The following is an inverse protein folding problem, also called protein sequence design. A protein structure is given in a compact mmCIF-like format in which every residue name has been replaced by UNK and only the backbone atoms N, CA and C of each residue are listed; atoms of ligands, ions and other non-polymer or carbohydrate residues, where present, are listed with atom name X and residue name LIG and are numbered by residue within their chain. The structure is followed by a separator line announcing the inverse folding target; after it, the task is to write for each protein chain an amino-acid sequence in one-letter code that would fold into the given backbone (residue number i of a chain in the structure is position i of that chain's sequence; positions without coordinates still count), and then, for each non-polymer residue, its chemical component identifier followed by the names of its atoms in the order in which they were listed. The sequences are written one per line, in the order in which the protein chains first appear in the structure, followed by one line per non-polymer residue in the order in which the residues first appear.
data_IF_530118719145
#
_entry.id   IF_530118719145
#
_cell.length_a   1.000
_cell.length_b   1.000
_cell.length_c   1.000
_cell.angle_alpha   90.00
_cell.angle_beta   90.00
_cell.angle_gamma   90.00
#
_symmetry.space_group_name_H-M   'P 1'
#
loop_
_entity.id
_entity.type
_entity.pdbx_description
1 polymer ?
2 non-polymer ?
3 water ?
#
# COMPACT_ATOMS: atom_id res chain seq x y z
N UNK A 2 1.95 -23.66 -6.80
CA UNK A 2 1.19 -22.76 -5.95
C UNK A 2 -0.31 -23.04 -6.12
N UNK A 3 -1.09 -22.79 -5.07
CA UNK A 3 -2.56 -22.82 -5.24
C UNK A 3 -3.03 -21.83 -6.29
N UNK A 4 -4.16 -22.15 -6.91
CA UNK A 4 -4.70 -21.34 -8.00
C UNK A 4 -4.92 -19.88 -7.64
N UNK A 5 -5.24 -19.61 -6.37
CA UNK A 5 -5.45 -18.24 -5.87
C UNK A 5 -4.24 -17.33 -6.14
N UNK A 6 -3.01 -17.85 -6.17
CA UNK A 6 -1.85 -17.00 -6.42
C UNK A 6 -1.92 -16.39 -7.82
N UNK A 7 -2.08 -17.22 -8.85
CA UNK A 7 -2.28 -16.69 -10.21
C UNK A 7 -3.51 -15.80 -10.31
N UNK A 8 -4.58 -16.09 -9.57
CA UNK A 8 -5.75 -15.25 -9.65
C UNK A 8 -5.47 -13.87 -9.06
N UNK A 9 -4.72 -13.79 -7.96
CA UNK A 9 -4.35 -12.51 -7.39
C UNK A 9 -3.39 -11.78 -8.32
N UNK A 10 -2.47 -12.48 -8.94
CA UNK A 10 -1.60 -11.85 -9.91
C UNK A 10 -2.40 -11.31 -11.12
N UNK A 11 -3.40 -12.06 -11.59
CA UNK A 11 -4.20 -11.60 -12.73
C UNK A 11 -4.93 -10.32 -12.38
N UNK A 12 -5.44 -10.20 -11.16
CA UNK A 12 -6.05 -8.95 -10.70
C UNK A 12 -5.00 -7.82 -10.77
N UNK A 13 -3.79 -8.08 -10.25
CA UNK A 13 -2.70 -7.12 -10.29
C UNK A 13 -2.39 -6.70 -11.72
N UNK A 14 -2.24 -7.67 -12.64
CA UNK A 14 -1.86 -7.32 -14.01
C UNK A 14 -2.96 -6.50 -14.68
N UNK A 15 -4.21 -6.78 -14.38
CA UNK A 15 -5.27 -6.03 -15.03
C UNK A 15 -5.33 -4.60 -14.52
N UNK A 16 -5.23 -4.41 -13.20
CA UNK A 16 -5.15 -3.04 -12.66
C UNK A 16 -3.93 -2.30 -13.19
N UNK A 17 -2.78 -2.97 -13.29
CA UNK A 17 -1.58 -2.36 -13.84
C UNK A 17 -1.81 -1.89 -15.27
N UNK A 18 -2.47 -2.73 -16.07
CA UNK A 18 -2.72 -2.36 -17.47
C UNK A 18 -3.61 -1.13 -17.54
N UNK A 19 -4.62 -1.03 -16.66
CA UNK A 19 -5.46 0.17 -16.61
C UNK A 19 -4.67 1.40 -16.23
N UNK A 20 -3.75 1.26 -15.27
CA UNK A 20 -2.93 2.38 -14.84
C UNK A 20 -1.94 2.79 -15.92
N UNK A 21 -1.35 1.82 -16.63
CA UNK A 21 -0.50 2.14 -17.77
C UNK A 21 -1.26 2.94 -18.83
N UNK A 22 -2.54 2.56 -19.10
CA UNK A 22 -3.38 3.32 -20.03
C UNK A 22 -3.52 4.77 -19.57
N UNK A 23 -3.87 4.99 -18.29
CA UNK A 23 -4.02 6.36 -17.78
C UNK A 23 -2.76 7.19 -17.97
N UNK A 24 -1.59 6.56 -17.82
CA UNK A 24 -0.33 7.28 -17.79
C UNK A 24 0.37 7.30 -19.14
N UNK A 25 -0.24 6.70 -20.17
CA UNK A 25 0.32 6.70 -21.53
C UNK A 25 -0.74 6.97 -22.60
N UNK A 26 -1.39 5.92 -23.11
CA UNK A 26 -2.40 6.11 -24.18
C UNK A 26 -3.44 7.18 -23.83
N UNK A 27 -3.92 7.19 -22.59
CA UNK A 27 -4.99 8.09 -22.19
C UNK A 27 -4.48 9.30 -21.42
N UNK A 28 -3.22 9.65 -21.60
CA UNK A 28 -2.58 10.60 -20.67
C UNK A 28 -3.30 11.95 -20.64
N UNK A 29 -3.77 12.47 -21.79
CA UNK A 29 -4.39 13.80 -21.73
C UNK A 29 -5.78 13.74 -21.09
N UNK A 30 -6.55 12.70 -21.34
CA UNK A 30 -7.82 12.52 -20.63
C UNK A 30 -7.59 12.46 -19.12
N UNK A 31 -6.58 11.68 -18.69
CA UNK A 31 -6.18 11.59 -17.29
C UNK A 31 -5.76 12.96 -16.74
N UNK A 32 -4.85 13.63 -17.44
CA UNK A 32 -4.40 14.97 -17.07
C UNK A 32 -5.57 15.92 -16.84
N UNK A 33 -6.53 15.98 -17.78
CA UNK A 33 -7.63 16.91 -17.64
C UNK A 33 -8.59 16.52 -16.52
N UNK A 34 -8.69 15.22 -16.21
CA UNK A 34 -9.52 14.83 -15.09
C UNK A 34 -8.88 15.16 -13.77
N UNK A 35 -7.56 15.30 -13.72
CA UNK A 35 -6.85 15.73 -12.51
C UNK A 35 -6.89 17.24 -12.35
N UNK A 36 -8.11 17.72 -12.20
CA UNK A 36 -8.41 19.14 -12.19
C UNK A 36 -7.91 19.76 -10.90
N UNK A 37 -7.00 20.73 -10.97
CA UNK A 37 -6.49 21.34 -9.73
C UNK A 37 -7.55 22.12 -8.96
N UNK A 38 -8.68 22.46 -9.59
CA UNK A 38 -9.76 23.16 -8.90
C UNK A 38 -10.68 22.21 -8.13
N UNK A 39 -10.54 20.89 -8.29
CA UNK A 39 -11.27 19.94 -7.47
C UNK A 39 -10.53 19.64 -6.19
N UNK A 40 -11.23 19.02 -5.25
CA UNK A 40 -10.63 18.52 -4.02
C UNK A 40 -9.63 17.43 -4.38
N UNK A 41 -8.94 16.90 -3.39
CA UNK A 41 -7.86 15.95 -3.65
C UNK A 41 -8.37 14.66 -4.31
N UNK A 42 -7.77 14.31 -5.44
CA UNK A 42 -8.21 13.17 -6.23
C UNK A 42 -7.18 12.03 -6.16
N UNK A 43 -7.64 10.84 -6.50
CA UNK A 43 -6.78 9.66 -6.58
C UNK A 43 -6.95 8.98 -7.93
N UNK A 44 -5.90 8.25 -8.34
CA UNK A 44 -5.91 7.39 -9.55
C UNK A 44 -5.99 5.91 -9.14
N UNK A 45 -7.00 5.22 -9.63
CA UNK A 45 -7.27 3.83 -9.34
C UNK A 45 -7.18 3.02 -10.60
N UNK A 46 -6.70 1.78 -10.46
CA UNK A 46 -6.72 0.81 -11.53
C UNK A 46 -7.68 -0.31 -11.17
N UNK A 47 -8.42 -0.79 -12.16
CA UNK A 47 -9.42 -1.83 -11.98
C UNK A 47 -9.01 -3.07 -12.76
N UNK A 48 -9.44 -4.26 -12.31
CA UNK A 48 -8.94 -5.51 -12.92
C UNK A 48 -9.39 -5.74 -14.34
N UNK A 49 -10.40 -5.01 -14.83
CA UNK A 49 -10.76 -5.07 -16.24
C UNK A 49 -9.96 -4.13 -17.12
N UNK A 50 -8.80 -3.68 -16.65
CA UNK A 50 -7.89 -2.86 -17.44
C UNK A 50 -8.44 -1.45 -17.69
N UNK A 51 -9.23 -0.95 -16.75
CA UNK A 51 -9.67 0.44 -16.80
C UNK A 51 -9.03 1.21 -15.66
N UNK A 52 -9.20 2.53 -15.73
CA UNK A 52 -8.73 3.42 -14.65
C UNK A 52 -9.82 4.42 -14.32
N UNK A 53 -9.75 4.99 -13.13
CA UNK A 53 -10.70 6.00 -12.68
C UNK A 53 -9.94 7.00 -11.84
N UNK A 54 -10.33 8.26 -11.95
CA UNK A 54 -9.82 9.32 -11.09
C UNK A 54 -11.02 9.74 -10.26
N UNK A 55 -10.97 9.47 -8.96
CA UNK A 55 -12.11 9.72 -8.08
C UNK A 55 -11.61 10.45 -6.84
N UNK A 56 -12.48 11.25 -6.23
CA UNK A 56 -12.24 11.69 -4.86
C UNK A 56 -12.31 10.48 -3.94
N UNK A 57 -11.33 10.26 -3.06
CA UNK A 57 -11.45 9.18 -2.08
C UNK A 57 -12.49 9.54 -1.04
N UNK A 58 -13.18 8.54 -0.52
CA UNK A 58 -14.16 8.79 0.54
C UNK A 58 -13.93 7.88 1.73
N UNK A 59 -14.60 8.20 2.83
CA UNK A 59 -14.42 7.45 4.08
C UNK A 59 -15.27 6.19 4.00
N UNK A 60 -14.73 5.21 3.29
CA UNK A 60 -15.34 3.88 3.21
C UNK A 60 -15.30 3.24 4.57
N UNK A 61 -16.47 2.77 5.01
CA UNK A 61 -16.61 2.10 6.29
C UNK A 61 -17.33 0.80 5.96
N UNK A 62 -16.68 -0.36 6.12
CA UNK A 62 -15.30 -0.52 6.60
C UNK A 62 -14.33 -0.15 5.46
N UNK A 63 -13.06 0.05 5.80
CA UNK A 63 -12.06 0.20 4.74
C UNK A 63 -11.96 -1.11 3.98
N UNK A 64 -11.67 -0.99 2.71
CA UNK A 64 -11.55 -2.12 1.82
C UNK A 64 -10.14 -2.18 1.25
N UNK A 65 -9.95 -1.85 -0.02
CA UNK A 65 -8.59 -1.86 -0.56
C UNK A 65 -7.78 -0.72 0.05
N UNK A 66 -6.48 -0.86 0.11
CA UNK A 66 -5.62 0.32 0.29
C UNK A 66 -6.05 1.52 -0.57
N UNK A 67 -5.79 2.69 -0.11
CA UNK A 67 -6.11 3.93 -0.82
C UNK A 67 -4.91 4.41 -1.64
N UNK A 68 -5.08 4.80 -2.90
CA UNK A 68 -3.97 5.43 -3.65
C UNK A 68 -3.60 6.81 -3.11
N UNK A 69 -2.48 7.32 -3.60
CA UNK A 69 -2.03 8.67 -3.21
C UNK A 69 -3.09 9.70 -3.61
N UNK A 70 -3.48 10.57 -2.67
CA UNK A 70 -4.48 11.58 -2.94
C UNK A 70 -3.82 12.92 -3.24
N UNK A 71 -4.59 13.78 -3.89
CA UNK A 71 -4.04 15.10 -4.17
C UNK A 71 -3.09 15.17 -5.34
N UNK A 72 -3.10 14.18 -6.23
CA UNK A 72 -2.25 14.22 -7.42
C UNK A 72 -2.56 15.43 -8.28
N UNK A 73 -3.80 15.90 -8.21
CA UNK A 73 -4.21 17.07 -8.96
C UNK A 73 -3.60 18.36 -8.42
N UNK A 74 -3.20 18.40 -7.15
CA UNK A 74 -2.55 19.59 -6.60
C UNK A 74 -1.14 19.78 -7.16
N UNK A 75 -0.42 18.69 -7.40
CA UNK A 75 0.94 18.77 -7.91
C UNK A 75 1.04 18.93 -9.43
N UNK A 76 -0.06 18.68 -10.14
CA UNK A 76 -0.02 18.58 -11.59
C UNK A 76 0.63 19.79 -12.25
N UNK A 77 0.22 21.00 -11.89
CA UNK A 77 0.73 22.20 -12.56
C UNK A 77 2.07 22.68 -11.99
N UNK A 78 2.56 22.04 -10.93
CA UNK A 78 3.81 22.46 -10.32
C UNK A 78 5.05 21.76 -10.83
N UNK A 79 4.93 20.98 -11.90
CA UNK A 79 6.00 20.12 -12.40
C UNK A 79 5.85 20.01 -13.90
N UNK A 80 6.95 19.68 -14.58
CA UNK A 80 6.85 19.24 -15.96
C UNK A 80 5.94 18.02 -16.03
N UNK A 81 5.09 17.94 -17.07
CA UNK A 81 4.08 16.89 -17.08
C UNK A 81 4.69 15.50 -16.95
N UNK A 82 5.82 15.24 -17.60
CA UNK A 82 6.38 13.88 -17.54
C UNK A 82 6.91 13.57 -16.16
N UNK A 83 7.37 14.58 -15.38
CA UNK A 83 7.78 14.34 -13.99
C UNK A 83 6.56 14.12 -13.09
N UNK A 84 5.45 14.79 -13.37
CA UNK A 84 4.22 14.50 -12.64
C UNK A 84 3.72 13.09 -12.95
N UNK A 85 3.80 12.68 -14.22
CA UNK A 85 3.43 11.32 -14.59
C UNK A 85 4.30 10.32 -13.85
N UNK A 86 5.62 10.59 -13.75
CA UNK A 86 6.50 9.69 -13.01
C UNK A 86 6.14 9.62 -11.54
N UNK A 87 5.80 10.75 -10.92
CA UNK A 87 5.38 10.76 -9.52
C UNK A 87 4.12 9.92 -9.34
N UNK A 88 3.12 10.09 -10.21
CA UNK A 88 1.91 9.29 -10.14
C UNK A 88 2.24 7.82 -10.36
N UNK A 89 3.18 7.53 -11.25
CA UNK A 89 3.54 6.14 -11.52
C UNK A 89 4.11 5.47 -10.28
N UNK A 90 5.05 6.11 -9.59
CA UNK A 90 5.66 5.48 -8.45
C UNK A 90 4.62 5.25 -7.34
N UNK A 91 3.77 6.23 -7.10
CA UNK A 91 2.68 6.02 -6.15
C UNK A 91 1.77 4.88 -6.60
N UNK A 92 1.50 4.79 -7.90
CA UNK A 92 0.62 3.72 -8.39
C UNK A 92 1.28 2.36 -8.23
N UNK A 93 2.59 2.25 -8.46
CA UNK A 93 3.29 1.00 -8.22
C UNK A 93 3.18 0.58 -6.76
N UNK A 94 3.32 1.53 -5.83
CA UNK A 94 3.23 1.15 -4.43
C UNK A 94 1.82 0.73 -4.05
N UNK A 95 0.81 1.31 -4.70
CA UNK A 95 -0.57 0.92 -4.45
C UNK A 95 -0.83 -0.49 -4.95
N UNK A 96 -0.36 -0.80 -6.15
CA UNK A 96 -0.58 -2.13 -6.71
C UNK A 96 0.01 -3.22 -5.85
N UNK A 97 1.22 -3.03 -5.34
CA UNK A 97 1.76 -4.11 -4.51
C UNK A 97 1.00 -4.20 -3.19
N UNK A 98 0.52 -3.08 -2.67
CA UNK A 98 -0.31 -3.12 -1.46
C UNK A 98 -1.57 -3.93 -1.69
N UNK A 99 -2.27 -3.63 -2.79
CA UNK A 99 -3.50 -4.35 -3.15
C UNK A 99 -3.24 -5.84 -3.29
N UNK A 100 -2.16 -6.20 -4.00
CA UNK A 100 -1.91 -7.63 -4.27
C UNK A 100 -1.65 -8.38 -2.97
N UNK A 101 -0.82 -7.82 -2.09
CA UNK A 101 -0.53 -8.50 -0.83
C UNK A 101 -1.74 -8.45 0.12
N UNK A 102 -2.58 -7.42 0.02
CA UNK A 102 -3.82 -7.41 0.80
C UNK A 102 -4.76 -8.54 0.38
N UNK A 103 -4.98 -8.70 -0.93
CA UNK A 103 -5.76 -9.84 -1.41
C UNK A 103 -5.11 -11.15 -0.99
N UNK A 104 -3.79 -11.24 -1.13
CA UNK A 104 -3.11 -12.46 -0.72
C UNK A 104 -3.38 -12.80 0.73
N UNK A 105 -3.41 -11.78 1.61
CA UNK A 105 -3.68 -12.04 3.02
C UNK A 105 -5.13 -12.44 3.25
N UNK A 106 -6.08 -11.74 2.60
CA UNK A 106 -7.47 -12.14 2.75
C UNK A 106 -7.69 -13.56 2.29
N UNK A 107 -6.89 -14.04 1.34
CA UNK A 107 -7.03 -15.38 0.81
C UNK A 107 -6.05 -16.36 1.44
N UNK A 108 -5.51 -16.00 2.60
CA UNK A 108 -4.77 -16.95 3.43
C UNK A 108 -3.42 -17.36 2.87
N UNK A 109 -2.76 -16.50 2.09
CA UNK A 109 -1.43 -16.83 1.59
C UNK A 109 -0.45 -16.95 2.74
N UNK A 110 0.41 -17.95 2.64
CA UNK A 110 1.55 -18.10 3.52
C UNK A 110 2.83 -17.59 2.88
N UNK A 111 3.95 -17.91 3.52
CA UNK A 111 5.26 -17.41 3.07
C UNK A 111 5.56 -17.80 1.62
N UNK A 112 5.33 -19.06 1.26
CA UNK A 112 5.65 -19.50 -0.09
C UNK A 112 4.72 -18.86 -1.13
N UNK A 113 3.45 -18.72 -0.81
CA UNK A 113 2.52 -18.08 -1.73
C UNK A 113 2.88 -16.62 -1.94
N UNK A 114 3.32 -15.93 -0.86
CA UNK A 114 3.77 -14.55 -1.02
C UNK A 114 5.01 -14.46 -1.89
N UNK A 115 5.94 -15.40 -1.75
CA UNK A 115 7.13 -15.41 -2.59
C UNK A 115 6.76 -15.62 -4.06
N UNK A 116 5.90 -16.57 -4.34
CA UNK A 116 5.48 -16.79 -5.73
C UNK A 116 4.78 -15.56 -6.30
N UNK A 117 3.92 -14.92 -5.50
CA UNK A 117 3.26 -13.71 -5.98
C UNK A 117 4.27 -12.60 -6.28
N UNK A 118 5.24 -12.39 -5.39
CA UNK A 118 6.21 -11.33 -5.64
C UNK A 118 7.03 -11.66 -6.89
N UNK A 119 7.38 -12.94 -7.06
CA UNK A 119 8.18 -13.31 -8.24
C UNK A 119 7.48 -12.88 -9.51
N UNK A 120 6.19 -13.15 -9.61
CA UNK A 120 5.42 -12.79 -10.79
C UNK A 120 5.30 -11.28 -10.95
N UNK A 121 5.04 -10.56 -9.86
CA UNK A 121 4.96 -9.11 -9.94
C UNK A 121 6.27 -8.52 -10.42
N UNK A 122 7.37 -9.00 -9.88
CA UNK A 122 8.66 -8.39 -10.16
C UNK A 122 9.31 -8.86 -11.46
N UNK A 123 8.63 -9.73 -12.21
CA UNK A 123 9.02 -10.00 -13.61
C UNK A 123 8.74 -8.81 -14.50
N UNK A 124 7.78 -8.00 -14.13
CA UNK A 124 7.32 -6.93 -15.02
C UNK A 124 8.03 -5.65 -14.66
N UNK A 125 8.33 -4.79 -15.64
CA UNK A 125 8.83 -3.46 -15.31
C UNK A 125 7.78 -2.74 -14.49
N UNK A 126 8.25 -1.88 -13.61
CA UNK A 126 7.30 -1.09 -12.86
C UNK A 126 6.66 -0.08 -13.79
N UNK A 127 5.53 0.47 -13.35
CA UNK A 127 4.90 1.51 -14.18
C UNK A 127 5.84 2.70 -14.31
N UNK A 128 6.61 2.98 -13.23
CA UNK A 128 7.62 4.04 -13.31
C UNK A 128 8.62 3.75 -14.42
N UNK A 129 9.09 2.51 -14.50
CA UNK A 129 10.05 2.17 -15.54
C UNK A 129 9.42 2.31 -16.93
N UNK A 130 8.16 1.91 -17.07
CA UNK A 130 7.48 2.01 -18.36
C UNK A 130 7.38 3.47 -18.81
N UNK A 131 6.92 4.35 -17.93
CA UNK A 131 6.67 5.72 -18.37
C UNK A 131 7.94 6.55 -18.51
N UNK A 132 9.06 6.13 -17.93
CA UNK A 132 10.32 6.85 -18.06
C UNK A 132 11.25 6.25 -19.09
N UNK A 133 10.81 5.24 -19.84
CA UNK A 133 11.70 4.62 -20.82
C UNK A 133 12.76 3.72 -20.23
N UNK A 134 12.63 3.37 -18.94
CA UNK A 134 13.47 2.42 -18.24
C UNK A 134 12.97 0.99 -18.44
N UNK A 135 12.21 0.76 -19.50
CA UNK A 135 11.69 -0.52 -19.98
C UNK A 135 10.37 -0.95 -19.36
N UNK B 3 23.39 -1.82 -2.97
CA UNK B 3 23.67 -0.52 -2.36
C UNK B 3 23.10 -0.60 -0.93
N UNK B 4 23.80 -0.03 0.06
CA UNK B 4 23.40 -0.14 1.47
C UNK B 4 22.02 0.52 1.66
N UNK B 5 21.47 0.96 0.55
CA UNK B 5 20.15 1.54 0.58
C UNK B 5 19.06 0.48 0.76
N UNK B 6 19.30 -0.75 0.33
CA UNK B 6 18.32 -1.81 0.59
C UNK B 6 18.19 -2.02 2.11
N UNK B 7 19.33 -2.05 2.80
CA UNK B 7 19.30 -2.20 4.25
C UNK B 7 18.66 -1.01 4.93
N UNK B 8 18.86 0.22 4.42
CA UNK B 8 18.21 1.37 5.05
C UNK B 8 16.71 1.30 4.90
N UNK B 9 16.21 0.90 3.72
CA UNK B 9 14.76 0.80 3.56
C UNK B 9 14.21 -0.33 4.41
N UNK B 10 14.95 -1.43 4.51
CA UNK B 10 14.49 -2.55 5.33
C UNK B 10 14.50 -2.21 6.82
N UNK B 11 15.47 -1.42 7.28
CA UNK B 11 15.50 -0.95 8.65
C UNK B 11 14.28 -0.11 8.98
N UNK B 12 13.87 0.75 8.05
CA UNK B 12 12.66 1.53 8.25
C UNK B 12 11.44 0.63 8.39
N UNK B 13 11.33 -0.35 7.48
CA UNK B 13 10.24 -1.34 7.54
C UNK B 13 10.22 -2.08 8.89
N UNK B 14 11.38 -2.58 9.36
CA UNK B 14 11.42 -3.31 10.62
C UNK B 14 11.03 -2.42 11.79
N UNK B 15 11.39 -1.12 11.75
CA UNK B 15 11.05 -0.25 12.86
C UNK B 15 9.55 0.00 12.95
N UNK B 16 8.94 0.27 11.79
CA UNK B 16 7.49 0.45 11.76
C UNK B 16 6.77 -0.84 12.14
N UNK B 17 7.27 -1.98 11.65
CA UNK B 17 6.69 -3.28 11.99
C UNK B 17 6.76 -3.54 13.48
N UNK B 18 7.86 -3.16 14.13
CA UNK B 18 7.97 -3.33 15.58
C UNK B 18 6.95 -2.46 16.31
N UNK B 19 6.74 -1.22 15.87
CA UNK B 19 5.72 -0.40 16.50
C UNK B 19 4.32 -0.95 16.34
N UNK B 20 4.02 -1.50 15.17
CA UNK B 20 2.70 -2.10 14.94
C UNK B 20 2.52 -3.39 15.74
N UNK B 21 3.56 -4.23 15.82
CA UNK B 21 3.47 -5.42 16.67
C UNK B 21 3.21 -5.02 18.13
N UNK B 22 3.85 -3.93 18.60
CA UNK B 22 3.55 -3.43 19.94
C UNK B 22 2.08 -3.07 20.10
N UNK B 23 1.53 -2.34 19.13
CA UNK B 23 0.14 -1.90 19.22
C UNK B 23 -0.79 -3.08 19.33
N UNK B 24 -0.47 -4.18 18.64
CA UNK B 24 -1.37 -5.31 18.50
C UNK B 24 -1.07 -6.44 19.49
N UNK B 25 -0.07 -6.25 20.38
CA UNK B 25 0.28 -7.27 21.38
C UNK B 25 0.48 -6.60 22.75
N UNK B 26 1.68 -6.10 23.02
CA UNK B 26 1.99 -5.54 24.34
C UNK B 26 1.03 -4.43 24.74
N UNK B 27 0.67 -3.58 23.79
CA UNK B 27 -0.17 -2.43 24.08
C UNK B 27 -1.59 -2.64 23.58
N UNK B 28 -2.02 -3.90 23.40
CA UNK B 28 -3.26 -4.15 22.68
C UNK B 28 -4.46 -3.49 23.33
N UNK B 29 -4.53 -3.48 24.66
CA UNK B 29 -5.70 -2.87 25.28
C UNK B 29 -5.68 -1.36 25.16
N UNK B 30 -4.48 -0.74 25.19
CA UNK B 30 -4.40 0.70 24.95
C UNK B 30 -4.90 1.01 23.54
N UNK B 31 -4.42 0.25 22.55
CA UNK B 31 -4.88 0.41 21.18
C UNK B 31 -6.39 0.18 21.06
N UNK B 32 -6.88 -0.92 21.65
CA UNK B 32 -8.29 -1.25 21.59
C UNK B 32 -9.14 -0.10 22.12
N UNK B 33 -8.74 0.48 23.26
CA UNK B 33 -9.56 1.52 23.87
C UNK B 33 -9.48 2.84 23.14
N UNK B 34 -8.42 3.09 22.39
CA UNK B 34 -8.40 4.28 21.56
C UNK B 34 -9.27 4.13 20.31
N UNK B 35 -9.78 2.94 20.03
CA UNK B 35 -10.55 2.65 18.82
C UNK B 35 -12.05 2.56 19.10
N UNK B 36 -12.63 3.53 19.85
CA UNK B 36 -14.07 3.57 20.02
C UNK B 36 -14.74 3.55 18.66
N UNK B 37 -15.69 2.65 18.41
CA UNK B 37 -16.24 2.49 17.06
C UNK B 37 -16.99 3.69 16.50
N UNK B 38 -17.37 4.65 17.31
CA UNK B 38 -18.06 5.80 16.72
C UNK B 38 -17.13 6.96 16.40
N UNK B 39 -15.83 6.83 16.63
CA UNK B 39 -14.89 7.85 16.20
C UNK B 39 -14.67 7.74 14.68
N UNK B 40 -14.31 8.87 14.08
CA UNK B 40 -14.15 8.96 12.64
C UNK B 40 -12.70 8.72 12.25
N UNK B 41 -12.51 7.92 11.20
CA UNK B 41 -11.30 7.91 10.40
C UNK B 41 -10.06 7.41 11.14
N UNK B 42 -10.20 6.50 12.12
CA UNK B 42 -9.03 6.05 12.83
C UNK B 42 -8.27 5.03 12.01
N UNK B 43 -6.97 4.95 12.27
CA UNK B 43 -6.07 4.06 11.55
C UNK B 43 -5.09 3.45 12.54
N UNK B 44 -4.17 2.66 12.03
CA UNK B 44 -3.03 2.27 12.82
C UNK B 44 -1.78 2.64 12.01
N UNK B 45 -1.03 3.62 12.49
CA UNK B 45 0.12 4.17 11.78
C UNK B 45 1.38 3.74 12.55
N UNK B 46 2.36 3.17 11.86
CA UNK B 46 3.63 2.76 12.48
C UNK B 46 4.77 3.65 12.04
N UNK B 47 5.63 4.02 13.01
CA UNK B 47 6.76 4.90 12.75
C UNK B 47 8.06 4.13 12.96
N UNK B 48 9.15 4.52 12.26
CA UNK B 48 10.38 3.69 12.32
C UNK B 48 11.10 3.76 13.64
N UNK B 49 10.70 4.69 14.53
CA UNK B 49 11.20 4.66 15.91
C UNK B 49 10.45 3.68 16.79
N UNK B 50 9.64 2.78 16.20
CA UNK B 50 8.98 1.68 16.92
C UNK B 50 7.81 2.19 17.76
N UNK B 51 7.20 3.31 17.37
CA UNK B 51 5.98 3.81 18.00
C UNK B 51 4.80 3.63 17.06
N UNK B 52 3.61 3.92 17.59
CA UNK B 52 2.38 3.76 16.83
C UNK B 52 1.41 4.86 17.23
N UNK B 53 0.46 5.12 16.38
CA UNK B 53 -0.57 6.09 16.58
C UNK B 53 -1.88 5.67 15.86
N UNK B 54 -3.03 6.13 16.34
CA UNK B 54 -4.30 5.86 15.67
C UNK B 54 -4.86 7.06 14.88
N UNK B 55 -4.25 8.20 14.97
CA UNK B 55 -4.71 9.38 14.25
C UNK B 55 -3.79 9.59 13.07
N UNK B 56 -4.37 9.80 11.90
CA UNK B 56 -3.54 9.94 10.70
C UNK B 56 -2.70 11.19 10.81
N UNK B 57 -1.38 11.09 10.66
CA UNK B 57 -0.55 12.30 10.71
C UNK B 57 -0.79 13.19 9.51
N UNK B 58 -0.60 14.49 9.73
CA UNK B 58 -0.70 15.45 8.65
C UNK B 58 0.53 15.34 7.76
N UNK B 59 0.29 15.23 6.45
CA UNK B 59 1.33 15.07 5.45
C UNK B 59 1.19 16.20 4.43
N UNK B 60 2.17 16.26 3.54
CA UNK B 60 2.09 17.16 2.40
C UNK B 60 1.05 16.65 1.40
N UNK B 61 0.88 17.37 0.28
CA UNK B 61 -0.07 17.00 -0.75
C UNK B 61 0.65 16.92 -2.09
N UNK B 62 0.65 15.76 -2.77
CA UNK B 62 0.15 14.46 -2.26
C UNK B 62 0.98 14.01 -1.07
N UNK B 63 0.43 13.16 -0.21
CA UNK B 63 1.23 12.63 0.89
C UNK B 63 2.38 11.81 0.32
N UNK B 64 3.53 11.95 0.94
CA UNK B 64 4.71 11.29 0.40
C UNK B 64 4.59 9.77 0.54
N UNK B 65 4.05 9.30 1.66
CA UNK B 65 3.90 7.86 1.92
C UNK B 65 2.47 7.38 1.65
N UNK B 66 2.34 6.15 1.19
CA UNK B 66 1.04 5.48 1.20
C UNK B 66 0.40 5.64 2.56
N UNK B 67 -0.93 5.81 2.58
CA UNK B 67 -1.72 5.95 3.79
C UNK B 67 -2.26 4.59 4.22
N UNK B 68 -2.28 4.34 5.52
CA UNK B 68 -2.85 3.09 6.04
C UNK B 68 -4.37 3.19 5.99
N UNK B 69 -5.04 2.05 6.23
CA UNK B 69 -6.50 2.01 6.18
C UNK B 69 -7.12 2.91 7.25
N UNK B 70 -8.13 3.65 6.84
CA UNK B 70 -8.87 4.50 7.75
C UNK B 70 -10.25 3.91 8.02
N UNK B 71 -10.72 4.09 9.24
CA UNK B 71 -11.99 3.52 9.66
C UNK B 71 -11.88 2.12 10.20
N UNK B 72 -10.68 1.68 10.57
CA UNK B 72 -10.49 0.35 11.12
C UNK B 72 -11.25 0.11 12.42
N UNK B 73 -11.69 1.16 13.10
CA UNK B 73 -12.36 1.01 14.39
C UNK B 73 -13.85 0.67 14.27
N UNK B 74 -14.49 0.88 13.13
CA UNK B 74 -15.95 0.67 13.06
C UNK B 74 -16.35 -0.75 13.46
N UNK B 75 -15.60 -1.75 13.04
CA UNK B 75 -15.97 -3.14 13.29
C UNK B 75 -15.39 -3.73 14.58
N UNK B 76 -14.76 -2.92 15.43
CA UNK B 76 -14.09 -3.44 16.63
C UNK B 76 -15.02 -4.30 17.47
N UNK B 77 -16.28 -3.92 17.63
CA UNK B 77 -17.18 -4.66 18.54
C UNK B 77 -17.97 -5.74 17.82
N UNK B 78 -17.87 -5.83 16.50
CA UNK B 78 -18.63 -6.77 15.70
C UNK B 78 -18.00 -8.13 15.51
N UNK B 79 -16.94 -8.47 16.23
CA UNK B 79 -16.28 -9.76 16.12
C UNK B 79 -15.44 -9.93 17.37
N UNK B 80 -14.94 -11.15 17.57
CA UNK B 80 -13.99 -11.44 18.64
C UNK B 80 -12.79 -10.49 18.54
N UNK B 81 -12.31 -10.01 19.68
CA UNK B 81 -11.19 -9.08 19.66
C UNK B 81 -10.03 -9.63 18.84
N UNK B 82 -9.72 -10.92 18.97
CA UNK B 82 -8.55 -11.41 18.25
C UNK B 82 -8.77 -11.43 16.75
N UNK B 83 -10.02 -11.56 16.30
CA UNK B 83 -10.31 -11.51 14.87
C UNK B 83 -10.22 -10.08 14.35
N UNK B 84 -10.66 -9.11 15.15
CA UNK B 84 -10.46 -7.71 14.77
C UNK B 84 -8.98 -7.38 14.70
N UNK B 85 -8.20 -7.78 15.70
CA UNK B 85 -6.75 -7.59 15.70
C UNK B 85 -6.13 -8.20 14.45
N UNK B 86 -6.55 -9.42 14.08
CA UNK B 86 -6.03 -10.06 12.88
C UNK B 86 -6.34 -9.24 11.64
N UNK B 87 -7.55 -8.69 11.53
CA UNK B 87 -7.91 -7.85 10.40
C UNK B 87 -7.08 -6.56 10.37
N UNK B 88 -6.89 -5.93 11.53
CA UNK B 88 -6.00 -4.77 11.57
C UNK B 88 -4.60 -5.21 11.12
N UNK B 89 -4.16 -6.39 11.56
CA UNK B 89 -2.82 -6.89 11.16
C UNK B 89 -2.69 -7.02 9.64
N UNK B 90 -3.70 -7.59 8.96
CA UNK B 90 -3.65 -7.76 7.51
C UNK B 90 -3.54 -6.42 6.80
N UNK B 91 -4.36 -5.44 7.22
CA UNK B 91 -4.24 -4.13 6.62
C UNK B 91 -2.85 -3.55 6.89
N UNK B 92 -2.32 -3.75 8.11
CA UNK B 92 -1.03 -3.21 8.49
C UNK B 92 0.10 -3.82 7.69
N UNK B 93 0.06 -5.15 7.49
CA UNK B 93 1.05 -5.82 6.63
C UNK B 93 1.01 -5.26 5.20
N UNK B 94 -0.19 -5.04 4.64
CA UNK B 94 -0.27 -4.52 3.28
C UNK B 94 0.24 -3.10 3.19
N UNK B 95 0.06 -2.31 4.26
CA UNK B 95 0.58 -0.96 4.33
C UNK B 95 2.12 -0.97 4.37
N UNK B 96 2.69 -1.79 5.27
CA UNK B 96 4.14 -1.79 5.42
C UNK B 96 4.81 -2.12 4.10
N UNK B 97 4.33 -3.14 3.38
CA UNK B 97 4.99 -3.47 2.11
C UNK B 97 4.84 -2.33 1.09
N UNK B 98 3.71 -1.63 1.10
CA UNK B 98 3.54 -0.46 0.24
C UNK B 98 4.56 0.61 0.54
N UNK B 99 4.74 0.94 1.81
CA UNK B 99 5.69 1.98 2.21
C UNK B 99 7.09 1.57 1.81
N UNK B 100 7.46 0.30 2.04
CA UNK B 100 8.84 -0.09 1.76
C UNK B 100 9.14 0.02 0.27
N UNK B 101 8.23 -0.46 -0.58
CA UNK B 101 8.45 -0.38 -2.02
C UNK B 101 8.35 1.03 -2.54
N UNK B 102 7.54 1.89 -1.91
CA UNK B 102 7.59 3.30 -2.25
C UNK B 102 8.99 3.88 -2.00
N UNK B 103 9.54 3.63 -0.81
CA UNK B 103 10.90 4.11 -0.57
C UNK B 103 11.89 3.51 -1.55
N UNK B 104 11.79 2.22 -1.83
CA UNK B 104 12.70 1.60 -2.78
C UNK B 104 12.67 2.31 -4.12
N UNK B 105 11.48 2.67 -4.58
CA UNK B 105 11.41 3.40 -5.85
C UNK B 105 12.03 4.77 -5.75
N UNK B 106 11.75 5.48 -4.65
CA UNK B 106 12.32 6.81 -4.44
C UNK B 106 13.85 6.77 -4.38
N UNK B 107 14.39 5.67 -3.87
CA UNK B 107 15.83 5.49 -3.74
C UNK B 107 16.43 4.85 -4.98
N UNK B 108 15.63 4.72 -6.04
CA UNK B 108 16.14 4.27 -7.32
C UNK B 108 16.41 2.80 -7.40
N UNK B 109 15.72 1.99 -6.60
CA UNK B 109 15.86 0.54 -6.70
C UNK B 109 15.41 0.10 -8.08
N UNK B 110 16.17 -0.80 -8.66
CA UNK B 110 15.77 -1.52 -9.82
C UNK B 110 15.27 -2.88 -9.42
N UNK B 111 15.18 -3.76 -10.41
CA UNK B 111 14.59 -5.08 -10.24
C UNK B 111 15.34 -5.91 -9.21
N UNK B 112 16.67 -5.83 -9.21
CA UNK B 112 17.49 -6.62 -8.29
C UNK B 112 17.34 -6.14 -6.86
N UNK B 113 17.34 -4.82 -6.66
CA UNK B 113 17.13 -4.27 -5.34
C UNK B 113 15.72 -4.58 -4.82
N UNK B 114 14.74 -4.57 -5.72
CA UNK B 114 13.37 -4.89 -5.34
C UNK B 114 13.30 -6.34 -4.85
N UNK B 115 14.03 -7.22 -5.51
CA UNK B 115 14.06 -8.64 -5.13
C UNK B 115 14.72 -8.82 -3.78
N UNK B 116 15.82 -8.12 -3.57
CA UNK B 116 16.53 -8.26 -2.30
C UNK B 116 15.67 -7.73 -1.16
N UNK B 117 15.00 -6.60 -1.38
CA UNK B 117 14.14 -6.07 -0.33
C UNK B 117 13.00 -7.03 0.00
N UNK B 118 12.38 -7.62 -1.01
CA UNK B 118 11.29 -8.55 -0.73
C UNK B 118 11.77 -9.76 0.07
N UNK B 119 12.93 -10.32 -0.30
CA UNK B 119 13.45 -11.49 0.41
C UNK B 119 13.61 -11.18 1.90
N UNK B 120 14.13 -10.00 2.21
CA UNK B 120 14.30 -9.62 3.62
C UNK B 120 12.95 -9.46 4.32
N UNK B 121 12.01 -8.78 3.68
CA UNK B 121 10.67 -8.62 4.24
C UNK B 121 10.04 -9.99 4.51
N UNK B 122 10.08 -10.87 3.52
CA UNK B 122 9.34 -12.11 3.59
C UNK B 122 10.05 -13.18 4.39
N UNK B 123 11.25 -12.91 4.89
CA UNK B 123 11.81 -13.83 5.88
C UNK B 123 11.27 -13.59 7.27
N UNK B 124 10.53 -12.52 7.51
CA UNK B 124 9.94 -12.34 8.81
C UNK B 124 8.50 -12.82 8.78
N UNK B 125 8.00 -13.39 9.86
CA UNK B 125 6.55 -13.65 9.91
C UNK B 125 5.80 -12.34 9.72
N UNK B 126 4.67 -12.41 9.04
CA UNK B 126 3.83 -11.23 8.93
C UNK B 126 3.29 -10.84 10.30
N UNK B 127 2.84 -9.60 10.42
CA UNK B 127 2.15 -9.23 11.65
C UNK B 127 0.94 -10.12 11.88
N UNK B 128 0.23 -10.47 10.81
CA UNK B 128 -0.87 -11.43 10.90
C UNK B 128 -0.41 -12.73 11.56
N UNK B 129 0.72 -13.28 11.11
CA UNK B 129 1.20 -14.53 11.70
C UNK B 129 1.58 -14.34 13.16
N UNK B 130 2.20 -13.22 13.50
CA UNK B 130 2.57 -12.94 14.89
C UNK B 130 1.34 -12.96 15.78
N UNK B 131 0.32 -12.18 15.41
CA UNK B 131 -0.81 -12.00 16.32
C UNK B 131 -1.74 -13.21 16.37
N UNK B 132 -1.73 -14.06 15.33
CA UNK B 132 -2.54 -15.25 15.34
C UNK B 132 -1.83 -16.44 15.95
N UNK B 133 -0.53 -16.34 16.22
CA UNK B 133 0.17 -17.43 16.84
C UNK B 133 0.71 -18.42 15.84
N UNK B 134 0.83 -18.01 14.58
CA UNK B 134 1.36 -18.84 13.51
C UNK B 134 2.74 -18.38 13.06
N UNK B 135 3.49 -17.74 13.97
CA UNK B 135 4.85 -17.30 13.65
C UNK B 135 5.88 -18.41 13.85
#
# INVERSE_FOLDING_TARGET
GSPRTVEEVFSDFRGRRAGLIKALSTDVQKFYHQCDPEKENLCLYGLPNETWEVNLPVEEVPPELPEPALGINFARDGMQEKDWISLVAVHSDSWLISVAFYFGARFGFGKNERKRLFQMINDLPTIFEVVTGNA
GSPRTVEEVFSDFRGRRAGLIKALSTDVQKFYHQCDPEKENLCLYGLPNETWEVNLPVEEVPPELPEPALGINFARDGMQEKDWISLVAVHSDSWLISVAFYFGARFGFGKNERKRLFQMINDLPTIFEVVTGNA
#
